data_IF_927418650867
#
_entry.id   IF_927418650867
#
_cell.length_a   1.000
_cell.length_b   1.000
_cell.length_c   1.000
_cell.angle_alpha   90.00
_cell.angle_beta   90.00
_cell.angle_gamma   90.00
#
_symmetry.space_group_name_H-M   'P 1'
#
loop_
_entity.id
_entity.type
_entity.pdbx_description
1 polymer ?
#
# COMPACT_ATOMS: atom_id res chain seq x y z
N UNK A 1 11.55 -36.51 17.11
CA UNK A 1 11.04 -35.65 18.06
C UNK A 1 9.96 -34.61 17.10
N UNK A 2 8.73 -34.36 17.48
CA UNK A 2 8.03 -33.64 17.10
C UNK A 2 8.92 -32.21 16.66
N UNK A 3 8.49 -31.25 15.39
CA UNK A 3 8.93 -30.19 15.36
C UNK A 3 8.19 -28.82 16.27
N UNK A 4 8.87 -28.01 16.67
CA UNK A 4 8.14 -27.21 17.92
C UNK A 4 7.36 -26.35 17.43
N UNK A 5 6.03 -26.26 18.00
CA UNK A 5 4.66 -25.09 17.36
C UNK A 5 5.35 -23.78 17.09
N UNK A 6 6.07 -23.23 17.47
CA UNK A 6 7.17 -22.08 17.06
C UNK A 6 7.50 -22.10 16.13
N UNK A 7 8.31 -23.09 15.51
CA UNK A 7 8.92 -23.81 13.58
C UNK A 7 8.02 -24.20 12.77
N UNK A 8 6.86 -24.57 13.42
CA UNK A 8 5.66 -24.76 12.59
C UNK A 8 5.09 -23.19 12.15
N UNK A 9 4.53 -22.49 12.88
CA UNK A 9 4.25 -21.45 12.78
C UNK A 9 4.50 -20.56 12.35
N UNK A 10 6.02 -20.18 12.51
CA UNK A 10 7.32 -19.41 11.79
C UNK A 10 7.04 -19.35 10.17
N UNK A 11 6.48 -20.51 9.80
CA UNK A 11 6.34 -20.71 8.02
C UNK A 11 5.15 -20.15 7.53
N UNK A 12 4.19 -19.94 8.03
CA UNK A 12 2.86 -19.12 8.14
C UNK A 12 3.29 -17.67 8.56
N UNK A 13 3.80 -17.16 9.95
CA UNK A 13 4.60 -15.88 10.02
C UNK A 13 5.35 -15.03 8.29
N UNK A 14 6.31 -16.05 7.95
CA UNK A 14 6.74 -15.76 6.76
C UNK A 14 6.48 -15.42 5.30
N UNK A 15 4.87 -16.19 5.34
CA UNK A 15 3.78 -16.33 4.15
C UNK A 15 3.16 -15.12 4.66
N UNK A 16 2.85 -14.67 5.75
CA UNK A 16 2.12 -13.60 5.69
C UNK A 16 2.58 -12.15 5.71
N UNK A 17 3.85 -11.99 5.82
CA UNK A 17 4.94 -11.41 5.41
C UNK A 17 5.26 -11.15 4.11
N UNK A 18 5.36 -11.82 3.48
CA UNK A 18 5.65 -11.89 1.84
C UNK A 18 4.23 -11.23 1.46
N UNK A 19 3.26 -11.64 1.71
CA UNK A 19 1.78 -11.10 1.36
C UNK A 19 1.23 -10.02 1.58
N UNK A 20 1.94 -9.15 3.29
CA UNK A 20 1.80 -7.86 3.49
C UNK A 20 2.66 -7.27 2.48
N UNK A 21 3.93 -7.24 2.01
CA UNK A 21 5.27 -6.73 1.23
C UNK A 21 4.51 -6.60 0.21
N UNK A 22 3.73 -7.74 -0.30
CA UNK A 22 3.25 -8.14 -1.77
C UNK A 22 1.95 -6.55 -2.01
N UNK A 23 1.77 -6.59 -1.04
CA UNK A 23 0.36 -5.89 -0.50
C UNK A 23 0.47 -4.30 -0.50
N UNK A 24 1.78 -4.16 0.28
CA UNK A 24 2.30 -2.81 0.37
C UNK A 24 3.35 -2.05 -0.99
N UNK A 25 3.53 -2.95 -1.74
CA UNK A 25 4.20 -2.62 -3.14
C UNK A 25 2.79 -2.07 -3.55
N UNK A 26 1.98 -3.16 -3.96
CA UNK A 26 0.79 -2.79 -4.38
C UNK A 26 0.31 -1.39 -4.47
N UNK A 27 0.07 -1.30 -2.85
CA UNK A 27 -0.58 0.12 -2.65
C UNK A 27 0.29 1.23 -2.78
N UNK A 28 1.41 1.17 -2.90
CA UNK A 28 2.48 2.35 -3.17
C UNK A 28 2.51 2.37 -5.38
N UNK A 29 2.42 1.86 -5.56
CA UNK A 29 2.39 1.13 -7.23
C UNK A 29 1.30 2.20 -6.84
N UNK A 30 -0.29 2.19 -6.89
CA UNK A 30 -1.73 2.71 -6.73
C UNK A 30 -1.34 4.25 -6.55
N UNK A 31 -0.41 4.68 -5.10
CA UNK A 31 0.08 5.96 -5.02
C UNK A 31 0.38 6.84 -5.81
N UNK A 32 1.28 6.25 -6.66
CA UNK A 32 2.34 6.62 -7.47
C UNK A 32 1.26 7.20 -8.81
N UNK A 33 0.55 6.45 -9.35
CA UNK A 33 -0.22 6.18 -10.53
C UNK A 33 -1.28 7.59 -10.08
N UNK A 34 -1.93 7.87 -8.96
CA UNK A 34 -2.89 8.47 -8.43
C UNK A 34 -1.67 9.90 -8.49
N UNK A 35 -0.72 9.70 -8.01
CA UNK A 35 -0.37 11.23 -7.98
C UNK A 35 0.49 11.62 -9.50
N UNK A 36 0.75 10.92 -10.16
CA UNK A 36 0.84 11.05 -11.54
C UNK A 36 -0.19 11.58 -12.19
N UNK A 37 -1.42 11.48 -12.12
CA UNK A 37 -2.66 11.57 -13.01
C UNK A 37 -3.28 12.44 -12.22
N UNK A 38 -2.80 13.29 -11.07
CA UNK A 38 -3.16 14.65 -10.88
C UNK A 38 -2.63 15.48 -10.89
N UNK A 39 -0.93 15.09 -11.14
CA UNK A 39 -0.16 16.04 -11.76
C UNK A 39 -0.26 16.24 -12.84
N UNK A 40 -0.71 15.54 -14.18
CA UNK A 40 -1.12 15.70 -14.87
C UNK A 40 -2.29 16.36 -15.23
N UNK A 41 -3.53 16.53 -15.02
CA UNK A 41 -4.35 16.90 -14.11
C UNK A 41 -4.22 18.56 -14.29
N UNK A 42 -2.82 18.95 -13.18
CA UNK A 42 -2.92 19.95 -13.08
C UNK A 42 -1.93 20.39 -14.10
N UNK A 43 -1.36 20.27 -15.02
CA UNK A 43 -1.01 21.02 -16.26
C UNK A 43 -1.44 21.14 -17.03
N UNK A 44 -2.55 20.26 -17.01
CA UNK A 44 -3.85 20.32 -18.39
C UNK A 44 -4.56 21.69 -18.11
N UNK A 45 -4.71 21.71 -16.66
CA UNK A 45 -5.38 22.96 -16.34
C UNK A 45 -5.06 24.32 -16.39
N UNK A 46 -3.29 24.53 -16.09
CA UNK A 46 -2.57 25.43 -16.00
C UNK A 46 -2.31 25.99 -17.56
N UNK A 47 -2.41 24.80 -18.11
CA UNK A 47 -2.12 25.08 -20.13
C UNK A 47 -3.50 25.82 -20.47
N UNK A 48 -4.47 25.29 -20.09
CA UNK A 48 -6.31 25.80 -20.34
C UNK A 48 -5.77 27.05 -19.91
N UNK A 49 -6.00 27.51 -18.41
CA UNK A 49 -5.81 28.52 -17.77
C UNK A 49 -5.17 29.78 -18.69
N UNK A 50 -3.66 29.50 -18.74
CA UNK A 50 -3.18 30.60 -19.44
C UNK A 50 -3.12 30.79 -21.17
N UNK A 51 -4.05 29.68 -21.56
CA UNK A 51 -4.29 29.82 -22.87
C UNK A 51 -5.18 30.79 -22.81
N UNK A 52 -6.77 31.06 -21.82
CA UNK A 52 -7.38 31.52 -21.92
C UNK A 52 -6.93 32.91 -21.86
N UNK A 53 -6.27 33.34 -20.57
CA UNK A 53 -5.48 34.42 -20.68
C UNK A 53 -4.99 35.50 -21.27
N UNK A 54 -4.18 34.54 -22.28
CA UNK A 54 -3.88 35.48 -23.35
C UNK A 54 -4.34 35.76 -24.27
N UNK A 55 -5.58 34.86 -24.51
CA UNK A 55 -6.82 35.42 -25.35
C UNK A 55 -7.62 36.48 -25.25
N UNK A 56 -7.72 36.79 -23.65
CA UNK A 56 -8.53 38.07 -22.99
C UNK A 56 -7.03 38.96 -23.41
N UNK A 57 -5.64 38.60 -23.06
CA UNK A 57 -4.88 39.80 -23.06
C UNK A 57 -4.61 40.56 -24.46
N UNK A 58 -4.88 39.67 -25.53
CA UNK A 58 -4.71 39.89 -27.65
C UNK A 58 -5.87 40.73 -27.61
N UNK A 59 -5.55 42.07 -27.59
CA UNK A 59 -6.92 43.06 -28.20
C UNK A 59 -6.51 43.61 -29.60
N UNK A 60 -5.62 42.73 -30.67
CA UNK A 60 -5.38 42.94 -31.74
C UNK A 60 -6.10 41.94 -32.38
N UNK A 61 -6.13 42.37 -34.00
CA UNK A 61 -7.27 41.27 -34.89
C UNK A 61 -6.53 40.35 -35.44
N UNK A 62 -7.23 39.11 -34.28
CA UNK A 62 -6.48 37.41 -34.61
C UNK A 62 -7.59 37.75 -35.60
N UNK A 63 -6.42 36.22 -36.62
CA UNK A 63 -7.42 36.13 -38.17
C UNK A 63 -8.50 34.91 -37.53
N UNK A 64 -9.56 35.14 -38.64
CA UNK A 64 -10.84 34.48 -38.02
C UNK A 64 -10.27 32.77 -38.18
N UNK A 65 -9.28 32.14 -38.71
CA UNK A 65 -9.04 31.28 -38.67
C UNK A 65 -8.03 30.37 -37.91
N UNK A 66 -7.07 31.70 -37.49
CA UNK A 66 -7.11 30.97 -35.93
C UNK A 66 -7.96 31.17 -34.44
N UNK A 67 -8.45 31.94 -34.72
CA UNK A 67 -9.20 31.91 -33.51
C UNK A 67 -10.32 30.45 -33.88
N UNK A 68 -10.50 30.03 -34.91
CA UNK A 68 -11.63 28.22 -35.12
C UNK A 68 -10.31 27.29 -34.82
N UNK A 69 -9.32 27.24 -35.16
CA UNK A 69 -7.85 26.63 -34.42
C UNK A 69 -8.11 26.53 -33.50
N UNK A 70 -7.90 27.69 -32.38
CA UNK A 70 -7.92 27.67 -31.28
C UNK A 70 -9.10 27.18 -30.38
N UNK A 71 -10.38 27.61 -30.58
CA UNK A 71 -11.53 27.13 -30.18
C UNK A 71 -11.13 25.09 -30.41
N UNK A 72 -10.81 24.43 -31.38
CA UNK A 72 -11.40 23.24 -31.52
C UNK A 72 -10.14 22.91 -30.02
N UNK A 73 -8.96 23.25 -30.13
CA UNK A 73 -8.37 22.62 -29.31
C UNK A 73 -7.82 23.22 -28.04
N UNK A 74 -8.82 23.97 -27.86
CA UNK A 74 -9.55 24.24 -25.95
C UNK A 74 -10.76 23.04 -25.71
N UNK A 75 -11.41 23.00 -26.80
CA UNK A 75 -12.41 21.71 -26.80
C UNK A 75 -11.86 20.87 -26.84
N UNK A 76 -10.86 20.26 -27.03
CA UNK A 76 -9.70 19.19 -26.79
C UNK A 76 -9.11 18.87 -25.65
N UNK A 77 -9.00 20.38 -24.99
CA UNK A 77 -8.22 20.05 -23.86
C UNK A 77 -9.61 20.04 -22.81
N UNK A 78 -10.62 20.62 -23.07
CA UNK A 78 -11.58 20.45 -21.47
C UNK A 78 -11.85 19.02 -22.01
N UNK A 79 -12.13 18.20 -22.61
CA UNK A 79 -12.09 16.60 -22.96
C UNK A 79 -11.67 16.18 -22.22
N UNK A 80 -10.12 16.39 -22.10
CA UNK A 80 -8.62 15.54 -21.96
C UNK A 80 -9.36 15.86 -20.60
N UNK A 81 -9.13 16.99 -19.74
CA UNK A 81 -9.03 17.42 -18.40
C UNK A 81 -10.32 16.42 -17.90
N UNK A 82 -11.71 16.45 -18.42
CA UNK A 82 -13.03 15.76 -18.14
C UNK A 82 -12.56 14.13 -17.97
N UNK A 83 -11.95 13.87 -18.87
CA UNK A 83 -11.68 12.30 -18.99
C UNK A 83 -10.17 12.17 -17.82
N UNK A 84 -9.68 12.93 -17.93
CA UNK A 84 -8.64 12.91 -16.40
C UNK A 84 -8.80 12.99 -14.82
N UNK A 85 -9.83 13.75 -14.62
CA UNK A 85 -10.59 13.97 -13.62
C UNK A 85 -11.16 12.69 -12.93
N UNK A 86 -12.05 11.63 -14.34
CA UNK A 86 -12.76 10.85 -14.24
C UNK A 86 -11.41 9.54 -13.93
N UNK A 87 -10.22 9.89 -14.58
CA UNK A 87 -9.45 8.94 -14.43
C UNK A 87 -9.16 8.91 -13.22
N UNK A 88 -8.46 9.68 -12.75
CA UNK A 88 -8.12 10.11 -11.25
C UNK A 88 -9.29 9.33 -10.09
N UNK A 89 -10.89 9.88 -9.81
CA UNK A 89 -11.68 9.30 -9.27
C UNK A 89 -11.93 7.82 -9.13
N UNK A 90 -11.64 6.72 -10.52
CA UNK A 90 -10.59 5.50 -10.86
C UNK A 90 -9.84 5.12 -9.97
N UNK A 91 -8.35 5.78 -9.87
CA UNK A 91 -7.56 5.51 -8.77
C UNK A 91 -7.84 5.66 -7.64
N UNK A 92 -8.41 6.82 -7.35
CA UNK A 92 -8.76 7.12 -5.77
C UNK A 92 -9.60 5.46 -5.00
N UNK A 93 -10.56 5.45 -5.81
CA UNK A 93 -10.84 4.16 -6.01
C UNK A 93 -10.11 2.88 -5.24
N UNK A 94 -9.32 2.83 -6.79
CA UNK A 94 -8.06 1.76 -6.71
C UNK A 94 -7.73 1.49 -5.40
N UNK A 95 -7.04 3.06 -5.06
CA UNK A 95 -5.90 3.42 -3.63
C UNK A 95 -6.76 2.82 -2.76
N UNK A 96 -7.78 3.50 -2.13
CA UNK A 96 -8.29 2.63 -1.46
C UNK A 96 -8.56 1.50 -1.15
N UNK A 97 -8.61 0.63 -2.07
CA UNK A 97 -9.09 -0.70 -2.02
C UNK A 97 -8.30 -1.45 -1.51
N UNK A 98 -6.80 -1.12 -2.07
CA UNK A 98 -5.35 -1.49 -1.99
C UNK A 98 -5.00 -1.40 -0.77
N UNK A 99 -5.32 0.15 -0.22
CA UNK A 99 -4.77 0.02 1.42
C UNK A 99 -5.85 -0.55 2.27
N UNK A 100 -6.97 -1.01 1.79
CA UNK A 100 -7.08 -1.60 2.52
C UNK A 100 -7.15 -3.21 3.13
N UNK A 101 -6.57 -3.75 1.61
CA UNK A 101 -6.09 -4.84 1.32
C UNK A 101 -4.78 -4.80 2.16
N UNK A 102 -3.70 -3.92 2.06
CA UNK A 102 -2.52 -3.95 2.97
C UNK A 102 -2.83 -3.78 4.34
N UNK A 103 -4.10 -2.91 4.67
CA UNK A 103 -4.18 -2.56 6.13
C UNK A 103 -4.38 -4.40 6.66
N UNK A 104 -5.56 -5.00 6.03
CA UNK A 104 -6.20 -6.70 6.30
C UNK A 104 -4.56 -7.32 6.14
N UNK A 105 -3.61 -6.89 5.42
CA UNK A 105 -2.41 -8.31 5.77
C UNK A 105 -1.95 -7.64 6.47
N UNK A 106 -1.82 -6.58 7.15
CA UNK A 106 -0.78 -6.35 7.89
C UNK A 106 -0.95 -6.54 9.16
N UNK A 107 -2.21 -6.29 10.10
CA UNK A 107 -2.98 -6.93 10.99
C UNK A 107 -2.68 -8.80 11.17
N UNK A 108 -2.96 -9.09 10.26
CA UNK A 108 -2.82 -10.23 9.79
C UNK A 108 -1.07 -10.86 10.09
N UNK A 109 -0.39 -10.21 9.72
CA UNK A 109 1.16 -10.62 10.17
C UNK A 109 0.93 -10.46 11.20
N UNK A 110 0.89 -8.81 12.08
CA UNK A 110 0.88 -8.98 13.18
C UNK A 110 0.31 -9.98 14.31
N UNK A 111 -1.08 -10.41 13.81
CA UNK A 111 -1.68 -11.17 14.82
C UNK A 111 -0.61 -12.78 14.99
N UNK A 112 -0.34 -12.91 13.62
CA UNK A 112 0.71 -14.33 13.42
C UNK A 112 2.05 -14.21 14.18
N UNK A 113 2.68 -12.99 14.27
CA UNK A 113 3.80 -12.65 14.99
C UNK A 113 3.46 -12.31 16.95
N UNK A 114 2.60 -12.64 17.11
CA UNK A 114 1.78 -12.05 18.59
C UNK A 114 1.75 -13.86 18.82
N UNK A 115 1.19 -14.87 18.38
CA UNK A 115 1.04 -16.32 18.36
C UNK A 115 2.04 -17.33 18.14
N UNK A 116 3.51 -16.60 17.36
CA UNK A 116 4.13 -17.47 17.55
C UNK A 116 5.31 -16.91 18.42
N UNK A 117 5.45 -15.99 19.48
CA UNK A 117 5.77 -15.25 20.69
C UNK A 117 5.28 -16.37 21.44
N UNK A 118 3.81 -16.65 21.63
CA UNK A 118 3.09 -16.85 22.70
C UNK A 118 3.78 -18.65 22.97
N UNK A 119 3.85 -19.23 21.34
CA UNK A 119 4.36 -20.52 21.32
C UNK A 119 5.71 -20.46 21.88
N UNK A 120 6.66 -19.44 21.38
CA UNK A 120 8.12 -19.90 21.99
C UNK A 120 7.98 -19.73 23.60
N UNK A 121 7.19 -18.48 23.91
CA UNK A 121 7.24 -18.91 25.46
C UNK A 121 6.37 -19.83 26.13
N UNK A 122 6.01 -20.52 25.92
CA UNK A 122 4.89 -22.02 26.10
C UNK A 122 6.06 -22.91 26.04
N UNK A 123 6.96 -22.88 24.67
CA UNK A 123 7.96 -24.01 24.90
C UNK A 123 9.07 -23.92 25.80
N UNK A 124 9.43 -22.79 26.26
CA UNK A 124 10.23 -22.25 27.35
C UNK A 124 10.01 -22.76 28.70
N UNK A 125 8.55 -22.23 29.04
CA UNK A 125 8.02 -22.66 30.26
C UNK A 125 8.00 -24.24 30.43
N UNK A 126 7.64 -24.75 29.20
CA UNK A 126 7.65 -26.63 29.51
C UNK A 126 9.23 -26.89 29.49
N UNK A 127 10.28 -26.91 28.96
CA UNK A 127 11.57 -27.01 28.76
C UNK A 127 12.02 -26.80 30.18
N UNK A 128 11.93 -25.48 31.14
CA UNK A 128 11.54 -24.95 32.21
C UNK A 128 11.64 -25.68 33.07
N UNK A 129 10.51 -26.40 33.20
CA UNK A 129 9.90 -27.45 33.94
C UNK A 129 10.54 -28.98 33.71
N UNK A 130 10.81 -29.03 32.75
CA UNK A 130 11.50 -30.41 32.39
C UNK A 130 13.13 -30.87 33.27
N UNK A 131 13.40 -29.21 32.81
CA UNK A 131 14.84 -29.08 33.66
C UNK A 131 14.90 -29.63 35.57
N UNK A 132 13.93 -28.19 35.51
CA UNK A 132 13.83 -28.09 37.36
C UNK A 132 12.91 -30.18 37.95
N UNK A 133 13.19 -30.69 37.04
CA UNK A 133 12.22 -31.90 37.51
C UNK A 133 13.24 -33.05 37.11
N UNK A 134 14.02 -32.60 36.52
CA UNK A 134 15.42 -33.59 36.32
C UNK A 134 16.27 -33.30 37.36
N UNK A 135 16.10 -31.92 38.00
CA UNK A 135 17.27 -31.24 38.55
C UNK A 135 16.92 -31.97 40.40
N UNK A 136 15.21 -31.66 40.50
CA UNK A 136 14.68 -32.62 41.49
C UNK A 136 15.32 -33.89 42.01
N UNK A 137 15.13 -34.67 40.63
CA UNK A 137 15.19 -36.15 40.56
C UNK A 137 16.75 -36.52 40.47
N UNK A 138 17.46 -36.14 40.36
CA UNK A 138 19.03 -36.06 40.71
C UNK A 138 19.26 -36.02 41.82
N UNK A 139 18.95 -34.72 42.53
CA UNK A 139 19.22 -34.52 44.18
C UNK A 139 18.82 -35.26 44.85
N UNK A 140 17.22 -36.07 44.38
CA UNK A 140 16.70 -37.04 45.59
C UNK A 140 17.66 -38.84 45.41
N UNK A 141 17.87 -38.42 44.58
CA UNK A 141 19.30 -40.04 44.31
C UNK A 141 20.35 -39.89 44.66
N UNK A 142 21.00 -38.63 44.78
CA UNK A 142 22.32 -38.40 45.61
C UNK A 142 22.21 -38.41 47.05
N UNK A 143 20.63 -38.88 47.59
CA UNK A 143 20.60 -38.58 48.91
C UNK A 143 20.47 -40.17 49.93
N UNK A 144 20.24 -40.75 48.61
CA UNK A 144 20.18 -42.63 49.23
C UNK A 144 21.93 -42.83 48.86
#
# INVERSE_FOLDING_TARGET
MASKRSKRIEIVVDLARRAEETAADNFTQAKNALQLAEDQLRDLTQYYQGYVERMQANTRAVKPSELIQTRAFLQQLSVAISGQEHQIALLQQQLQHRQLAWHKSHLKTRSLEDLRTRYIQEEHDADDRLEQKALDEWVAQKRD
#
